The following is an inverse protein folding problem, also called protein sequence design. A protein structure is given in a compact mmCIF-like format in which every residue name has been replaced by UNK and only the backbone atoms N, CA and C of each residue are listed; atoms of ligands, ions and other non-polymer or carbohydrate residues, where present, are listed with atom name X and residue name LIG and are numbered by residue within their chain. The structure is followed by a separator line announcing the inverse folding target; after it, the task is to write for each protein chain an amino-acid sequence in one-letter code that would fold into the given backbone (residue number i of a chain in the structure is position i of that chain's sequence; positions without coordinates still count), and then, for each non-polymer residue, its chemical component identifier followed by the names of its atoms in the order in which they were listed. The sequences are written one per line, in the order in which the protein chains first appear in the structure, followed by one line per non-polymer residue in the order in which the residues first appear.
data_IF_450481190781
#
_entry.id   IF_450481190781
#
_cell.length_a   1.000
_cell.length_b   1.000
_cell.length_c   1.000
_cell.angle_alpha   90.00
_cell.angle_beta   90.00
_cell.angle_gamma   90.00
#
_symmetry.space_group_name_H-M   'P 1'
#
loop_
_entity.id
_entity.type
_entity.pdbx_description
1 polymer ?
#
# COMPACT_ATOMS: atom_id res chain seq x y z
N UNK A 1 -10.30 -23.50 3.86
CA UNK A 1 -11.56 -22.66 3.13
C UNK A 1 -10.97 -21.36 2.97
N UNK A 2 -11.47 -20.26 1.80
CA UNK A 2 -10.78 -19.02 1.32
C UNK A 2 -9.40 -18.55 2.32
N UNK A 3 -10.06 -17.85 3.51
CA UNK A 3 -9.60 -17.41 4.32
C UNK A 3 -7.83 -17.87 5.00
N UNK A 4 -8.21 -18.89 4.67
CA UNK A 4 -7.21 -20.14 5.04
C UNK A 4 -5.73 -20.16 3.87
N UNK A 5 -6.53 -20.05 2.61
CA UNK A 5 -5.79 -19.89 1.33
C UNK A 5 -4.86 -18.65 1.53
N UNK A 6 -5.62 -17.52 1.41
CA UNK A 6 -5.23 -16.41 1.71
C UNK A 6 -4.21 -15.85 2.81
N UNK A 7 -4.56 -16.33 3.87
CA UNK A 7 -3.68 -16.42 4.96
C UNK A 7 -1.89 -16.73 4.99
N UNK A 8 -2.08 -17.89 4.09
CA UNK A 8 -0.88 -18.69 4.05
C UNK A 8 -0.18 -18.33 2.23
N UNK A 9 -0.91 -16.86 1.80
CA UNK A 9 -0.13 -16.53 0.50
C UNK A 9 0.54 -15.20 1.37
N UNK A 10 0.32 -14.85 2.15
CA UNK A 10 1.03 -12.97 2.89
C UNK A 10 1.49 -13.55 4.51
N UNK A 11 2.35 -13.54 4.40
CA UNK A 11 3.40 -13.24 5.76
C UNK A 11 3.97 -12.02 6.48
N UNK A 12 2.75 -11.31 7.15
CA UNK A 12 3.26 -10.60 7.74
C UNK A 12 4.84 -9.58 8.58
N UNK A 13 5.06 -8.96 7.95
CA UNK A 13 6.36 -8.66 8.52
C UNK A 13 6.68 -8.70 10.11
N UNK A 14 7.62 -9.26 11.04
CA UNK A 14 7.10 -9.18 12.36
C UNK A 14 7.94 -7.81 13.23
N UNK A 15 6.80 -7.95 13.89
CA UNK A 15 6.48 -6.97 14.55
C UNK A 15 7.79 -6.49 15.73
N UNK A 16 8.09 -5.97 16.10
CA UNK A 16 9.24 -5.53 16.89
C UNK A 16 8.97 -4.56 17.89
N UNK A 17 9.38 -4.85 19.01
CA UNK A 17 9.47 -4.01 20.59
C UNK A 17 10.86 -3.37 20.42
N UNK A 18 11.05 -2.29 20.83
CA UNK A 18 12.32 -2.58 20.98
C UNK A 18 12.59 -1.13 21.94
N UNK A 19 13.72 -1.65 22.42
CA UNK A 19 13.67 -0.72 24.42
C UNK A 19 15.13 -0.46 24.37
N UNK A 20 15.22 0.92 24.73
CA UNK A 20 16.56 1.78 24.45
C UNK A 20 17.07 1.75 25.59
N UNK A 21 18.55 1.63 25.89
CA UNK A 21 19.36 2.23 26.93
C UNK A 21 20.08 2.99 27.18
N UNK A 22 20.58 4.08 27.47
CA UNK A 22 21.73 5.23 27.71
C UNK A 22 22.78 4.13 27.74
N UNK A 23 23.69 4.80 26.95
CA UNK A 23 25.19 3.66 27.10
C UNK A 23 25.49 2.49 26.72
N UNK A 24 23.77 1.83 26.25
CA UNK A 24 23.76 0.51 25.48
C UNK A 24 24.38 0.67 24.00
N UNK A 25 25.18 -0.65 23.56
CA UNK A 25 26.09 -1.02 22.47
C UNK A 25 24.91 -2.24 21.72
N UNK A 26 23.86 -2.58 22.04
CA UNK A 26 23.29 -3.91 21.01
C UNK A 26 23.31 -3.27 19.98
N UNK A 27 23.22 -4.44 18.79
CA UNK A 27 22.77 -4.68 17.43
C UNK A 27 21.52 -4.62 17.10
N UNK A 28 20.91 -4.14 16.29
CA UNK A 28 19.40 -4.61 16.04
C UNK A 28 19.36 -5.54 14.97
N UNK A 29 19.30 -6.67 15.24
CA UNK A 29 18.79 -7.77 13.79
C UNK A 29 18.38 -7.46 12.60
N UNK A 30 18.76 -7.60 11.99
CA UNK A 30 18.19 -7.26 10.44
C UNK A 30 17.05 -7.40 9.78
N UNK A 31 16.25 -6.45 9.23
CA UNK A 31 14.82 -6.07 8.82
C UNK A 31 14.92 -7.24 7.78
N UNK A 32 14.08 -8.45 7.76
CA UNK A 32 13.70 -9.19 6.97
C UNK A 32 13.14 -8.60 5.49
N UNK A 33 13.53 -9.14 4.48
CA UNK A 33 12.98 -8.62 3.89
C UNK A 33 11.77 -8.53 3.22
N UNK A 34 11.47 -7.50 2.36
CA UNK A 34 9.75 -7.05 2.20
C UNK A 34 9.47 -7.96 1.07
N UNK A 35 8.55 -8.70 1.25
CA UNK A 35 8.27 -9.64 -0.36
C UNK A 35 7.31 -8.43 -0.52
N UNK A 36 7.58 -8.47 -2.06
CA UNK A 36 7.03 -7.67 -3.47
C UNK A 36 6.48 -8.33 -3.88
N UNK A 37 5.30 -8.28 -4.15
CA UNK A 37 4.50 -9.08 -5.43
C UNK A 37 4.43 -8.16 -6.36
N UNK A 38 4.10 -8.62 -7.71
CA UNK A 38 3.75 -7.51 -8.69
C UNK A 38 2.63 -7.89 -8.67
N UNK A 39 2.07 -6.20 -9.19
CA UNK A 39 0.40 -5.97 -9.30
C UNK A 39 0.08 -6.87 -10.49
N UNK A 40 -2.10 -6.95 -10.01
CA UNK A 40 -2.32 -7.11 -11.34
C UNK A 40 -2.15 -5.86 -12.42
N UNK A 41 -2.44 -6.32 -13.24
CA UNK A 41 -2.61 -4.45 -14.46
C UNK A 41 -3.80 -4.13 -13.94
N UNK A 42 -3.86 -2.61 -14.66
CA UNK A 42 -4.64 -1.49 -13.93
C UNK A 42 -6.40 -2.07 -14.52
N UNK A 43 -6.99 -1.78 -13.75
CA UNK A 43 -8.63 -2.08 -14.10
C UNK A 43 -9.11 -0.75 -15.16
N UNK A 44 -8.67 0.42 -14.72
CA UNK A 44 -9.20 1.19 -15.71
C UNK A 44 -7.72 2.39 -15.58
N UNK A 45 -7.74 3.47 -16.74
CA UNK A 45 -7.05 4.40 -17.02
C UNK A 45 -7.93 6.01 -16.83
N UNK A 46 -9.30 5.29 -16.64
CA UNK A 46 -10.49 6.46 -16.71
C UNK A 46 -10.04 7.16 -15.41
N UNK A 47 -9.09 9.11 -15.62
CA UNK A 47 -9.02 9.54 -13.97
C UNK A 47 -10.50 9.91 -12.77
N UNK A 48 -11.36 9.85 -13.94
CA UNK A 48 -12.58 10.32 -13.42
C UNK A 48 -12.78 9.07 -12.20
N UNK A 49 -12.66 7.61 -12.23
CA UNK A 49 -13.24 6.63 -11.57
C UNK A 49 -11.97 6.48 -10.52
N UNK A 50 -10.77 6.40 -11.07
CA UNK A 50 -9.33 6.78 -10.32
C UNK A 50 -9.38 8.02 -9.24
N UNK A 51 -10.14 9.32 -9.47
CA UNK A 51 -10.01 9.93 -7.99
C UNK A 51 -11.10 9.66 -7.58
N UNK A 52 -12.32 9.48 -8.08
CA UNK A 52 -13.62 8.35 -7.05
C UNK A 52 -12.93 7.70 -6.30
N UNK A 53 -11.93 6.46 -6.93
CA UNK A 53 -11.33 5.84 -5.83
C UNK A 53 -10.12 6.56 -5.00
N UNK A 54 -9.68 7.21 -5.25
CA UNK A 54 -8.70 7.96 -4.34
C UNK A 54 -9.95 8.60 -2.99
N UNK A 55 -10.83 9.33 -3.42
CA UNK A 55 -10.87 10.17 -2.81
C UNK A 55 -12.25 8.71 -1.03
N UNK A 56 -12.80 7.51 -2.16
CA UNK A 56 -13.32 6.66 -1.14
C UNK A 56 -12.38 5.75 -0.50
N UNK A 57 -10.59 5.47 -0.59
CA UNK A 57 -9.62 5.15 -0.03
C UNK A 57 -9.60 6.20 0.91
N UNK A 58 -9.29 7.42 0.86
CA UNK A 58 -9.22 7.86 1.98
C UNK A 58 -10.22 8.27 3.13
N UNK A 59 -11.49 7.97 2.54
CA UNK A 59 -12.65 8.26 3.71
C UNK A 59 -12.43 6.93 4.62
N UNK A 60 -12.29 5.48 3.48
CA UNK A 60 -12.37 4.37 4.85
C UNK A 60 -11.25 3.12 4.68
N UNK A 61 -10.61 3.74 4.32
CA UNK A 61 -9.04 2.65 4.20
C UNK A 61 -7.90 3.26 4.45
N UNK A 62 -7.69 4.47 4.40
CA UNK A 62 -5.92 5.48 4.86
C UNK A 62 -5.97 5.15 5.97
N UNK A 63 -7.03 5.35 7.16
CA UNK A 63 -6.50 5.69 8.61
C UNK A 63 -6.00 4.57 8.47
N UNK A 64 -6.00 2.88 8.36
CA UNK A 64 -5.61 1.77 8.72
C UNK A 64 -4.01 1.72 7.57
N UNK A 65 -4.63 1.77 6.35
CA UNK A 65 -3.45 1.04 5.17
C UNK A 65 -2.28 2.24 4.83
N UNK A 66 -2.35 3.43 5.30
CA UNK A 66 -1.83 4.95 5.23
C UNK A 66 -2.00 5.11 3.76
N UNK A 67 -1.50 6.71 3.98
CA UNK A 67 -1.73 7.30 2.92
C UNK A 67 -0.86 6.89 1.34
N UNK A 68 -1.59 7.39 0.45
CA UNK A 68 -1.23 6.72 -1.26
C UNK A 68 -0.51 5.55 -1.46
N UNK A 69 -1.30 4.72 -0.25
CA UNK A 69 -1.73 2.95 -0.42
C UNK A 69 -0.56 2.62 0.51
N UNK A 70 0.44 3.78 0.91
CA UNK A 70 1.83 3.19 1.42
C UNK A 70 1.56 2.83 3.00
N UNK A 71 1.86 1.93 3.41
CA UNK A 71 1.52 0.92 5.11
C UNK A 71 3.13 1.61 5.52
N UNK A 72 3.21 1.54 6.98
CA UNK A 72 3.89 1.79 7.81
C UNK A 72 4.11 0.51 8.18
N UNK A 73 4.16 -0.83 7.95
CA UNK A 73 4.24 -2.39 7.88
C UNK A 73 3.71 -2.81 8.92
N UNK A 74 2.33 -2.28 9.85
CA UNK A 74 1.95 -3.18 10.92
C UNK A 74 0.85 -3.75 9.95
N UNK A 75 0.10 -3.04 8.96
CA UNK A 75 -0.84 -3.60 8.44
C UNK A 75 -0.36 -3.72 7.02
N UNK A 76 -0.64 -4.68 6.22
CA UNK A 76 -0.34 -4.84 4.97
C UNK A 76 -0.18 -3.72 3.74
N UNK A 77 1.06 -3.82 3.20
CA UNK A 77 1.02 -2.47 1.78
C UNK A 77 0.43 -2.71 1.04
N UNK A 78 -0.98 -2.31 1.03
CA UNK A 78 -1.52 -3.18 -0.45
C UNK A 78 -1.03 -3.00 -1.85
N UNK A 79 -0.14 -2.29 -2.02
CA UNK A 79 0.88 -2.46 -3.36
C UNK A 79 1.48 -3.29 -3.49
N UNK A 80 1.75 -4.58 -2.06
CA UNK A 80 2.67 -5.80 -3.04
C UNK A 80 1.88 -6.46 -2.23
N UNK A 81 0.29 -6.40 -2.24
CA UNK A 81 -0.31 -8.08 -1.93
C UNK A 81 -0.47 -9.10 -3.29
N UNK A 82 -0.69 -10.53 -2.69
CA UNK A 82 -0.71 -11.37 -3.96
C UNK A 82 -1.84 -11.54 -4.39
N UNK A 83 -1.46 -12.04 -5.56
CA UNK A 83 -2.60 -11.63 -6.53
C UNK A 83 -4.47 -12.01 -6.08
N UNK A 84 -3.99 -13.23 -5.56
CA UNK A 84 -5.30 -13.96 -4.36
C UNK A 84 -6.38 -13.41 -4.09
N UNK A 85 -5.60 -11.56 -3.11
CA UNK A 85 -6.14 -10.83 -2.43
C UNK A 85 -7.03 -9.60 -3.77
N UNK A 86 -6.51 -9.39 -4.77
CA UNK A 86 -6.78 -9.00 -5.43
C UNK A 86 -8.28 -9.43 -6.48
N UNK A 87 -7.99 -10.84 -6.50
CA UNK A 87 -8.91 -11.85 -7.05
C UNK A 87 -10.10 -11.74 -6.36
N UNK A 88 -9.91 -11.88 -5.31
CA UNK A 88 -11.11 -11.58 -3.60
C UNK A 88 -11.57 -10.46 -3.06
N UNK A 89 -10.96 -9.07 -3.97
CA UNK A 89 -11.33 -7.76 -3.15
C UNK A 89 -12.76 -7.70 -2.68
N UNK A 90 -13.76 -7.81 -3.32
CA UNK A 90 -15.11 -7.70 -3.18
C UNK A 90 -15.60 -8.46 -1.69
N UNK A 91 -15.15 -9.64 -1.98
CA UNK A 91 -15.34 -10.79 -0.36
C UNK A 91 -14.40 -10.33 0.86
N UNK A 92 -13.19 -9.54 0.39
CA UNK A 92 -12.46 -8.75 1.45
C UNK A 92 -13.31 -7.42 1.85
N UNK A 93 -13.55 -6.69 1.41
CA UNK A 93 -13.67 -5.23 1.54
C UNK A 93 -15.25 -5.04 1.78
N UNK A 94 -15.78 -5.88 0.89
CA UNK A 94 -17.54 -5.85 0.91
C UNK A 94 -18.09 -6.69 2.08
N UNK A 95 -17.94 -8.04 1.97
CA UNK A 95 -18.46 -8.93 2.86
C UNK A 95 -17.32 -9.09 4.50
N UNK A 96 -16.58 -8.71 4.19
CA UNK A 96 -15.60 -8.88 5.45
C UNK A 96 -15.19 -9.99 5.86
N UNK A 97 -14.96 -11.11 4.98
CA UNK A 97 -14.27 -12.45 4.59
C UNK A 97 -12.88 -12.27 6.17
N UNK A 98 -12.51 -11.22 6.10
CA UNK A 98 -10.95 -11.42 6.74
C UNK A 98 -11.21 -10.38 8.09
N UNK A 99 -12.91 -10.26 8.20
CA UNK A 99 -12.55 -9.61 9.86
C UNK A 99 -12.57 -9.63 11.06
N UNK A 100 -12.30 -11.16 11.62
CA UNK A 100 -11.58 -11.95 12.76
C UNK A 100 -9.94 -11.52 12.27
N UNK A 101 -8.99 -11.44 11.41
CA UNK A 101 -7.93 -10.56 11.13
C UNK A 101 -8.17 -9.05 11.31
N UNK A 102 -8.85 -8.64 11.53
CA UNK A 102 -8.93 -6.71 11.60
C UNK A 102 -9.66 -6.36 10.61
N UNK A 103 -9.43 -6.63 9.46
CA UNK A 103 -10.13 -6.13 8.26
C UNK A 103 -11.53 -6.22 8.55
N UNK A 104 -12.35 -5.15 8.57
CA UNK A 104 -14.04 -4.79 8.39
C UNK A 104 -14.52 -5.03 6.92
N UNK A 105 -15.87 -5.31 7.14
CA UNK A 105 -16.49 -5.09 5.76
C UNK A 105 -17.23 -4.33 5.89
N UNK A 106 -17.22 -3.63 4.15
CA UNK A 106 -18.05 -1.70 4.47
C UNK A 106 -18.94 -2.24 3.45
N UNK A 107 -19.91 -3.22 2.97
CA UNK A 107 -20.75 -3.46 2.24
C UNK A 107 -22.11 -2.53 2.72
N UNK A 108 -22.47 -2.24 4.03
CA UNK A 108 -23.37 -1.02 4.69
C UNK A 108 -22.81 0.49 4.00
N UNK A 109 -22.08 0.55 4.03
CA UNK A 109 -21.32 1.91 3.32
C UNK A 109 -20.94 2.46 1.85
N UNK A 110 -20.49 1.14 1.16
CA UNK A 110 -19.63 1.21 0.09
C UNK A 110 -20.14 -0.25 -0.82
N UNK A 111 -20.62 0.64 -1.48
CA UNK A 111 -21.47 -0.67 -2.84
C UNK A 111 -20.51 -0.96 -3.87
N UNK A 112 -21.04 -2.10 -4.98
CA UNK A 112 -19.74 -2.73 -5.70
C UNK A 112 -18.88 -1.75 -6.53
N UNK A 113 -19.51 -0.45 -7.29
CA UNK A 113 -19.19 0.41 -8.29
C UNK A 113 -18.00 1.28 -7.57
N UNK A 114 -18.52 1.49 -6.33
CA UNK A 114 -17.48 2.20 -5.34
C UNK A 114 -16.16 1.31 -4.56
N UNK A 115 -16.29 0.30 -4.71
CA UNK A 115 -15.20 -0.71 -4.16
C UNK A 115 -14.15 -1.06 -5.56
N UNK A 116 -15.25 -1.46 -6.81
CA UNK A 116 -14.45 -1.33 -8.07
C UNK A 116 -13.33 0.01 -8.15
N UNK A 117 -13.98 1.33 -7.95
CA UNK A 117 -13.28 2.11 -7.88
C UNK A 117 -11.66 2.50 -7.10
N UNK A 118 -12.18 1.92 -6.06
CA UNK A 118 -11.04 1.38 -4.33
C UNK A 118 -9.54 0.83 -5.24
N UNK A 119 -10.49 -0.36 -5.68
CA UNK A 119 -9.71 -1.02 -6.35
C UNK A 119 -8.79 -0.67 -7.41
N UNK A 120 -9.52 0.20 -8.23
CA UNK A 120 -8.86 0.95 -9.53
C UNK A 120 -7.54 1.74 -8.85
N UNK A 121 -7.70 2.20 -7.82
CA UNK A 121 -7.16 2.87 -7.39
C UNK A 121 -5.88 2.86 -6.51
N UNK A 122 -6.12 1.86 -6.10
CA UNK A 122 -4.84 0.68 -5.10
C UNK A 122 -4.05 0.18 -6.29
N UNK A 123 -4.60 -0.21 -7.41
CA UNK A 123 -3.91 -1.02 -8.37
C UNK A 123 -3.26 0.03 -9.80
N UNK A 124 -3.52 1.26 -9.66
CA UNK A 124 -2.90 2.11 -10.16
C UNK A 124 -1.56 2.58 -9.38
N UNK A 125 -1.63 3.18 -7.86
CA UNK A 125 -0.83 2.93 -7.24
C UNK A 125 -0.09 2.07 -6.94
N UNK A 126 -0.13 0.79 -7.19
CA UNK A 126 1.07 -0.29 -7.25
C UNK A 126 1.01 -0.64 -8.52
N UNK A 127 0.81 -0.22 -9.06
CA UNK A 127 1.49 -0.16 -11.01
C UNK A 127 2.57 1.31 -10.96
N UNK A 128 1.91 2.30 -10.09
CA UNK A 128 3.55 3.45 -10.51
C UNK A 128 4.45 3.16 -9.94
N UNK A 129 3.63 2.51 -8.49
CA UNK A 129 5.54 1.90 -7.49
C UNK A 129 6.20 1.20 -7.94
N UNK A 130 5.60 0.02 -9.03
CA UNK A 130 6.44 -0.82 -9.52
C UNK A 130 7.33 -0.38 -11.11
N UNK A 131 6.53 0.88 -12.15
CA UNK A 131 7.39 1.28 -12.85
C UNK A 131 8.30 2.73 -12.42
N UNK A 132 8.07 3.25 -11.25
CA UNK A 132 9.15 3.64 -10.35
C UNK A 132 10.22 2.91 -9.86
N UNK A 133 10.03 1.37 -9.63
CA UNK A 133 11.30 0.66 -9.54
C UNK A 133 11.74 0.00 -10.63
N UNK A 134 11.35 -0.17 -11.52
CA UNK A 134 11.75 -0.71 -13.22
C UNK A 134 12.62 0.44 -13.77
N UNK A 135 12.64 1.89 -13.48
CA UNK A 135 13.39 2.97 -13.61
C UNK A 135 14.90 2.98 -13.76
N UNK A 136 15.56 3.22 -14.24
CA UNK A 136 17.01 3.21 -14.62
C UNK A 136 17.79 3.94 -12.71
N UNK A 137 18.83 3.36 -13.09
CA UNK A 137 19.94 4.30 -11.64
C UNK A 137 19.95 5.62 -12.26
N UNK A 138 19.87 5.66 -13.04
CA UNK A 138 20.48 7.18 -13.58
C UNK A 138 19.80 8.24 -13.25
N UNK A 139 18.48 7.46 -13.95
CA UNK A 139 16.89 8.68 -13.66
C UNK A 139 16.23 8.62 -12.40
N UNK A 140 16.41 7.62 -11.87
CA UNK A 140 16.18 7.74 -10.06
C UNK A 140 17.14 8.98 -9.59
N UNK A 141 18.25 8.55 -9.67
CA UNK A 141 19.46 9.63 -9.03
C UNK A 141 19.20 10.95 -9.56
N UNK A 142 18.64 11.35 -10.91
CA UNK A 142 18.67 12.93 -11.36
C UNK A 142 17.19 12.98 -11.06
N UNK A 143 15.93 12.50 -10.85
CA UNK A 143 14.46 13.12 -10.37
C UNK A 143 14.97 13.89 -8.53
N UNK A 144 15.56 12.74 -7.97
CA UNK A 144 15.95 13.21 -6.74
C UNK A 144 16.97 14.18 -6.73
N UNK A 145 17.72 14.53 -7.53
CA UNK A 145 18.63 15.77 -8.17
C UNK A 145 17.94 17.34 -8.19
N UNK A 146 16.70 16.91 -9.42
CA UNK A 146 15.58 17.86 -9.37
C UNK A 146 15.08 18.12 -8.51
N UNK A 147 14.51 17.46 -7.44
CA UNK A 147 13.65 17.76 -6.63
C UNK A 147 14.51 18.77 -5.07
N UNK A 148 15.62 17.93 -5.03
CA UNK A 148 16.72 18.53 -4.42
C UNK A 148 16.84 20.23 -4.87
N UNK A 149 17.11 20.17 -6.17
CA UNK A 149 17.55 21.60 -6.29
C UNK A 149 16.04 22.63 -6.38
N UNK A 150 15.07 21.93 -6.36
CA UNK A 150 13.70 22.59 -6.36
C UNK A 150 13.08 22.83 -4.87
N UNK A 151 13.82 21.81 -4.06
CA UNK A 151 13.41 22.48 -2.90
C UNK A 151 14.56 23.53 -1.84
N UNK A 152 15.37 23.82 -2.48
CA UNK A 152 16.74 24.96 -2.27
C UNK A 152 15.79 25.60 -3.00
N UNK A 153 15.83 25.77 -3.51
CA UNK A 153 15.25 27.10 -4.70
C UNK A 153 14.02 27.73 -3.68
N UNK A 154 13.07 26.94 -3.66
CA UNK A 154 11.79 27.37 -2.59
C UNK A 154 11.70 27.68 -1.41
N UNK A 155 13.04 27.02 -0.31
CA UNK A 155 13.82 27.71 0.65
C UNK A 155 14.50 29.19 0.33
N UNK A 156 14.75 29.39 -0.59
CA UNK A 156 15.68 31.02 -0.74
C UNK A 156 14.47 31.96 -0.81
N UNK A 157 12.81 31.38 -1.34
CA UNK A 157 12.30 32.69 -1.37
C UNK A 157 11.33 32.52 0.46
N UNK A 158 11.45 31.93 0.75
CA UNK A 158 10.90 31.83 2.30
C UNK A 158 12.01 32.48 3.29
#
# INVERSE_FOLDING_TARGET
GLVAGLEREYTPPPSRVLTFKLGGNGQLPPNPEKQLHEPPPRLTEDEAVLEQGRKLYYAYCAACHGTEVISNGAIPDLRHLPRAFHDNFNAIVLDGIMSKLGMVGFKQVIDEDQAYAIHAYILDEANKDKESRELPEWWRSFKAWVYSGLAWLIGLIS
#
